data_IF_788307271046
#
_entry.id   IF_788307271046
#
_cell.length_a   1.000
_cell.length_b   1.000
_cell.length_c   1.000
_cell.angle_alpha   90.00
_cell.angle_beta   90.00
_cell.angle_gamma   90.00
#
_symmetry.space_group_name_H-M   'P 1'
#
loop_
_entity.id
_entity.type
_entity.pdbx_description
1 polymer ?
#
# COMPACT_ATOMS: atom_id res chain seq x y z
N UNK A 1 -22.12 -9.59 -7.66
CA UNK A 1 -21.29 -9.05 -7.34
C UNK A 1 -20.20 -9.48 -8.92
N UNK A 2 -19.53 -8.47 -9.13
CA UNK A 2 -18.14 -8.49 -10.44
C UNK A 2 -17.15 -9.37 -9.65
N UNK A 3 -17.01 -10.42 -10.20
CA UNK A 3 -15.94 -11.35 -10.19
C UNK A 3 -14.19 -10.91 -10.25
N UNK A 4 -13.32 -10.91 -9.16
CA UNK A 4 -12.45 -10.41 -9.42
C UNK A 4 -11.56 -10.54 -10.59
N UNK A 5 -10.54 -10.28 -11.08
CA UNK A 5 -9.82 -10.49 -12.05
C UNK A 5 -8.45 -11.09 -11.15
N UNK A 6 -7.75 -11.73 -11.95
CA UNK A 6 -6.42 -12.06 -10.98
C UNK A 6 -5.63 -12.14 -12.42
N UNK A 7 -4.49 -11.86 -12.65
CA UNK A 7 -3.52 -11.76 -13.90
C UNK A 7 -2.08 -11.78 -12.97
N UNK A 8 -1.75 -12.96 -13.79
CA UNK A 8 -0.35 -13.69 -13.53
C UNK A 8 0.36 -14.06 -14.66
N UNK A 9 1.54 -13.35 -14.90
CA UNK A 9 2.79 -13.41 -15.61
C UNK A 9 3.87 -13.72 -15.41
N UNK A 10 4.85 -14.61 -16.50
CA UNK A 10 6.10 -15.13 -16.32
C UNK A 10 7.01 -14.18 -16.40
N UNK A 11 7.84 -13.81 -15.78
CA UNK A 11 8.74 -12.63 -16.37
C UNK A 11 10.57 -12.74 -16.19
N UNK A 12 11.18 -12.35 -16.38
CA UNK A 12 12.65 -12.38 -16.72
C UNK A 12 13.21 -10.52 -15.93
N UNK A 13 14.32 -11.41 -15.38
CA UNK A 13 14.70 -9.82 -14.76
C UNK A 13 15.08 -8.45 -15.84
N UNK A 14 15.17 -8.90 -17.12
CA UNK A 14 15.90 -7.44 -18.21
C UNK A 14 14.52 -7.75 -18.61
N UNK A 15 13.31 -7.71 -18.28
CA UNK A 15 11.97 -7.29 -18.63
C UNK A 15 11.14 -7.07 -17.66
N UNK A 16 10.96 -7.25 -16.23
CA UNK A 16 10.28 -7.10 -14.97
C UNK A 16 9.91 -5.59 -15.33
N UNK A 17 10.13 -4.47 -16.17
CA UNK A 17 9.13 -3.29 -15.19
C UNK A 17 8.63 -3.15 -16.51
N UNK A 18 8.23 -3.51 -17.77
CA UNK A 18 7.94 -3.85 -18.85
C UNK A 18 6.17 -5.17 -18.54
N UNK A 19 6.72 -6.06 -17.70
CA UNK A 19 5.90 -7.14 -17.76
C UNK A 19 5.18 -6.41 -16.57
N UNK A 20 5.46 -5.66 -15.37
CA UNK A 20 4.25 -4.99 -14.45
C UNK A 20 3.88 -4.33 -15.07
N UNK A 21 4.24 -3.17 -16.61
CA UNK A 21 2.88 -2.63 -17.04
C UNK A 21 2.14 -3.53 -17.45
N UNK A 22 2.16 -4.88 -18.12
CA UNK A 22 1.76 -5.57 -18.53
C UNK A 22 0.28 -6.22 -17.85
N UNK A 23 1.18 -6.72 -16.85
CA UNK A 23 0.21 -7.64 -15.70
C UNK A 23 -0.68 -6.41 -15.03
N UNK A 24 -0.32 -4.92 -14.93
CA UNK A 24 -1.30 -4.21 -14.89
C UNK A 24 -2.66 -4.20 -15.53
N UNK A 25 -1.61 -3.97 -16.73
CA UNK A 25 -3.40 -4.17 -18.00
C UNK A 25 -3.78 -5.15 -18.16
N UNK A 26 -3.25 -6.31 -17.86
CA UNK A 26 -4.25 -7.57 -17.79
C UNK A 26 -5.46 -7.63 -16.70
N UNK A 27 -4.78 -6.85 -15.62
CA UNK A 27 -5.60 -6.80 -14.42
C UNK A 27 -6.47 -5.15 -15.03
N UNK A 28 -6.85 -5.09 -15.60
CA UNK A 28 -7.92 -3.87 -15.86
C UNK A 28 -7.35 -2.87 -15.02
N UNK A 29 -6.28 -2.38 -14.40
CA UNK A 29 -6.39 -1.43 -13.63
C UNK A 29 -6.92 -0.25 -13.72
N UNK A 30 -6.74 0.98 -15.59
CA UNK A 30 -7.54 1.72 -16.01
C UNK A 30 -8.75 1.87 -15.39
N UNK A 31 -9.48 0.81 -15.52
CA UNK A 31 -11.09 1.11 -15.06
C UNK A 31 -11.76 0.56 -13.51
N UNK A 32 -10.77 0.64 -12.98
CA UNK A 32 -10.69 0.55 -11.21
C UNK A 32 -10.18 1.75 -10.27
N UNK A 33 -9.21 2.74 -11.22
CA UNK A 33 -8.66 3.60 -10.78
C UNK A 33 -9.32 4.90 -11.05
N UNK A 34 -9.88 5.72 -10.49
CA UNK A 34 -10.04 7.49 -11.06
C UNK A 34 -8.82 7.51 -11.51
N UNK A 35 -8.64 8.00 -12.48
CA UNK A 35 -7.22 9.15 -12.92
C UNK A 35 -7.46 10.31 -12.29
N UNK A 36 -8.53 11.17 -12.54
CA UNK A 36 -8.35 12.28 -11.47
C UNK A 36 -8.20 12.34 -10.40
N UNK A 37 -8.15 10.92 -9.40
CA UNK A 37 -7.83 11.41 -7.98
C UNK A 37 -6.60 10.92 -7.50
N UNK A 38 -5.65 11.47 -6.76
CA UNK A 38 -4.26 11.49 -6.17
C UNK A 38 -4.36 9.69 -6.16
N UNK A 39 -3.42 8.80 -6.37
CA UNK A 39 -3.10 7.95 -6.61
C UNK A 39 -2.09 7.40 -5.40
N UNK A 40 -2.53 6.64 -4.07
CA UNK A 40 -1.85 6.27 -2.94
C UNK A 40 -0.76 4.59 -3.47
N UNK A 41 0.49 5.18 -3.50
CA UNK A 41 1.42 4.38 -3.49
C UNK A 41 1.30 3.53 -2.37
N UNK A 42 1.06 2.01 -2.06
CA UNK A 42 1.13 1.58 -0.60
C UNK A 42 1.84 0.74 -0.79
N UNK A 43 3.53 0.98 -0.45
CA UNK A 43 4.39 0.10 -0.13
C UNK A 43 4.37 -1.15 0.93
N UNK A 44 5.17 -2.41 1.57
CA UNK A 44 4.93 -2.81 2.52
C UNK A 44 6.64 -2.92 2.70
N UNK A 45 6.74 -1.99 4.01
CA UNK A 45 7.91 -2.59 4.36
C UNK A 45 7.89 -3.64 5.81
N UNK A 46 7.74 -4.80 5.71
CA UNK A 46 7.38 -5.95 7.21
C UNK A 46 9.34 -5.82 7.91
N UNK A 47 10.15 -5.47 7.31
CA UNK A 47 11.65 -5.34 7.73
C UNK A 47 12.50 -4.13 7.16
N UNK A 48 13.27 -3.60 8.29
CA UNK A 48 14.38 -2.26 7.90
C UNK A 48 15.23 -3.15 6.78
N UNK A 49 15.96 -3.99 6.99
CA UNK A 49 17.05 -4.74 6.22
C UNK A 49 16.03 -4.90 5.24
N UNK A 50 16.85 -5.30 4.20
CA UNK A 50 16.49 -6.32 2.75
C UNK A 50 16.70 -7.49 3.12
N UNK A 51 15.17 -8.03 3.30
CA UNK A 51 15.15 -9.43 3.18
C UNK A 51 14.05 -9.65 1.64
N UNK A 52 14.73 -10.42 0.96
CA UNK A 52 13.96 -11.10 -0.30
C UNK A 52 12.93 -11.41 0.30
N UNK A 53 11.83 -11.34 -0.59
CA UNK A 53 10.10 -11.55 -0.10
C UNK A 53 9.69 -11.16 1.13
N UNK A 54 10.15 -10.31 1.88
CA UNK A 54 9.38 -9.95 2.95
C UNK A 54 9.19 -8.12 2.89
N UNK A 55 9.62 -7.86 1.88
CA UNK A 55 9.27 -5.99 1.57
C UNK A 55 9.06 -5.69 -0.14
N UNK A 56 8.10 -4.61 -0.06
CA UNK A 56 7.78 -4.47 -1.92
C UNK A 56 9.61 -4.07 -2.28
N UNK A 57 9.73 -4.75 -3.53
CA UNK A 57 10.61 -4.87 -3.97
C UNK A 57 11.01 -3.10 -5.22
N UNK A 58 12.49 -2.85 -5.32
CA UNK A 58 12.44 -2.01 -5.81
C UNK A 58 11.70 -1.62 -7.44
N UNK A 59 12.11 -3.11 -7.90
CA UNK A 59 11.72 -2.98 -9.49
C UNK A 59 10.38 -3.31 -9.52
N UNK A 60 9.12 -3.75 -8.64
CA UNK A 60 7.85 -3.78 -8.43
C UNK A 60 7.41 -2.10 -8.18
N UNK A 61 8.20 -1.34 -7.19
CA UNK A 61 7.44 -0.18 -7.05
C UNK A 61 7.45 0.69 -8.44
N UNK A 62 8.89 0.91 -8.63
CA UNK A 62 9.17 1.32 -9.83
C UNK A 62 8.72 1.02 -11.36
N UNK A 63 7.93 -0.77 -11.25
CA UNK A 63 7.15 -0.27 -12.64
C UNK A 63 6.12 -0.60 -12.41
N UNK A 64 5.91 -0.13 -11.23
CA UNK A 64 4.04 0.41 -10.69
C UNK A 64 3.64 1.75 -11.07
N UNK A 65 5.15 2.55 -10.51
CA UNK A 65 5.16 4.03 -10.93
C UNK A 65 4.85 4.21 -12.64
N UNK A 66 6.19 3.97 -13.00
CA UNK A 66 6.02 3.93 -14.57
C UNK A 66 4.45 3.54 -15.13
N UNK A 67 3.64 2.30 -14.74
CA UNK A 67 2.44 2.00 -15.47
C UNK A 67 1.46 3.08 -15.31
N UNK A 68 1.68 3.44 -14.23
CA UNK A 68 0.55 4.46 -13.56
C UNK A 68 0.60 5.65 -14.49
N UNK A 69 1.93 6.01 -14.51
CA UNK A 69 2.72 7.38 -15.23
C UNK A 69 1.96 7.15 -16.08
N UNK A 70 2.72 5.97 -17.12
CA UNK A 70 2.42 5.77 -18.74
C UNK A 70 0.78 5.86 -19.30
N UNK A 71 -0.01 5.45 -18.11
CA UNK A 71 -1.19 5.63 -17.94
C UNK A 71 -2.26 6.39 -18.00
N UNK A 72 -1.38 7.91 -17.56
CA UNK A 72 -2.10 9.37 -17.63
C UNK A 72 -2.50 9.63 -16.02
N UNK A 73 -1.58 8.92 -14.89
CA UNK A 73 -1.92 8.99 -13.53
C UNK A 73 -0.87 10.20 -12.69
N UNK A 74 -0.86 11.40 -12.91
CA UNK A 74 -0.42 11.93 -12.47
C UNK A 74 0.12 12.39 -11.01
N UNK A 75 -0.54 12.41 -10.61
CA UNK A 75 -0.64 12.69 -9.20
C UNK A 75 -0.64 11.33 -8.67
N UNK A 76 0.74 10.80 -7.68
CA UNK A 76 1.33 9.97 -7.16
C UNK A 76 1.65 10.68 -5.38
N UNK A 77 1.57 9.78 -4.61
CA UNK A 77 1.96 9.86 -3.13
C UNK A 77 2.31 8.61 -2.94
N UNK A 78 3.28 7.87 -2.43
CA UNK A 78 3.74 6.92 -1.23
C UNK A 78 3.28 7.23 0.11
N UNK A 79 2.85 6.26 0.79
CA UNK A 79 2.26 6.49 2.18
C UNK A 79 3.03 5.03 2.83
N UNK A 80 3.51 5.61 3.92
CA UNK A 80 4.18 4.81 4.93
C UNK A 80 3.50 5.11 6.23
N UNK A 81 3.76 3.75 7.14
CA UNK A 81 3.37 3.28 8.35
C UNK A 81 4.16 2.99 9.43
N UNK A 82 4.21 3.46 10.64
CA UNK A 82 5.12 3.04 11.80
C UNK A 82 4.21 1.57 12.14
N UNK A 83 5.44 0.40 12.43
CA UNK A 83 5.35 -0.72 13.25
C UNK A 83 6.04 -1.32 14.45
N UNK A 84 5.81 -1.84 15.20
CA UNK A 84 5.96 -2.48 16.67
C UNK A 84 7.66 -2.51 16.28
N UNK A 85 8.16 -3.29 14.93
CA UNK A 85 9.06 -3.76 14.50
C UNK A 85 9.74 -3.34 13.05
N UNK A 86 9.37 -2.01 12.84
CA UNK A 86 9.84 -1.35 12.16
C UNK A 86 10.11 0.46 11.52
N UNK A 87 11.25 0.83 11.37
CA UNK A 87 11.74 1.83 11.51
C UNK A 87 11.62 2.85 10.02
N UNK A 88 9.99 3.08 9.32
CA UNK A 88 9.96 3.03 7.62
C UNK A 88 11.00 4.12 7.10
N UNK A 89 11.45 5.19 7.80
CA UNK A 89 12.70 6.18 7.13
C UNK A 89 13.91 5.15 7.16
N UNK A 90 14.98 3.81 8.16
CA UNK A 90 15.69 3.46 7.78
C UNK A 90 15.27 2.57 6.46
N UNK A 91 13.84 1.81 6.30
CA UNK A 91 13.89 0.58 5.93
C UNK A 91 13.29 1.09 4.32
N UNK A 92 13.05 2.99 3.73
CA UNK A 92 12.93 3.21 2.49
C UNK A 92 14.47 3.14 2.42
N UNK A 93 15.08 3.73 3.13
CA UNK A 93 16.13 4.26 2.64
C UNK A 93 17.02 2.26 2.42
N UNK A 94 17.12 1.08 3.01
CA UNK A 94 17.78 -0.24 2.85
C UNK A 94 17.39 -0.61 1.95
N UNK A 95 16.18 -0.65 1.81
CA UNK A 95 15.27 -1.82 1.09
C UNK A 95 15.12 -0.83 -0.66
N UNK A 96 16.13 0.15 -0.63
CA UNK A 96 15.85 0.83 -1.92
C UNK A 96 14.94 1.66 -2.60
N UNK A 97 13.67 1.84 -1.37
CA UNK A 97 12.53 2.46 -1.98
C UNK A 97 12.68 3.95 -2.45
N UNK A 98 13.60 4.84 -1.22
CA UNK A 98 13.52 6.03 -1.01
C UNK A 98 14.29 6.70 -2.59
N UNK A 99 15.25 6.27 -3.08
CA UNK A 99 15.79 6.46 -3.76
C UNK A 99 14.91 6.79 -5.88
N UNK A 100 14.05 5.75 -5.47
CA UNK A 100 12.21 5.67 -6.26
C UNK A 100 11.80 6.40 -6.06
N UNK A 101 10.98 6.55 -5.06
CA UNK A 101 10.35 7.97 -5.23
C UNK A 101 10.95 9.18 -5.10
N UNK A 102 12.55 10.02 -4.96
CA UNK A 102 12.87 10.73 -5.53
C UNK A 102 13.04 10.52 -6.98
N UNK A 103 13.42 9.55 -7.76
CA UNK A 103 13.61 9.71 -9.13
C UNK A 103 12.51 10.11 -9.70
N UNK A 104 11.25 9.74 -9.74
CA UNK A 104 10.16 9.87 -9.54
C UNK A 104 9.34 10.99 -9.55
N UNK A 105 9.61 12.38 -8.53
CA UNK A 105 8.84 13.06 -7.88
C UNK A 105 7.46 11.95 -7.15
N UNK A 106 7.67 11.28 -6.71
CA UNK A 106 7.26 10.54 -5.59
C UNK A 106 6.65 11.40 -4.24
N UNK A 107 6.11 12.15 -4.08
CA UNK A 107 5.59 12.64 -2.01
C UNK A 107 5.49 11.86 -1.48
N UNK A 108 6.07 11.85 -0.28
CA UNK A 108 6.68 10.28 0.69
C UNK A 108 5.73 11.47 1.73
N UNK A 109 4.66 10.32 2.33
CA UNK A 109 3.60 10.88 3.38
C UNK A 109 3.51 10.06 4.38
N UNK A 110 3.99 10.22 5.92
CA UNK A 110 4.09 9.21 6.60
C UNK A 110 2.99 9.05 7.83
N UNK A 111 2.31 7.92 8.11
CA UNK A 111 0.54 8.27 8.26
C UNK A 111 0.94 8.36 9.52
N UNK A 112 1.59 8.51 10.70
CA UNK A 112 1.90 8.62 12.18
C UNK A 112 2.78 9.76 12.67
N UNK A 113 2.88 10.80 11.28
CA UNK A 113 3.18 12.45 11.50
C UNK A 113 2.13 13.09 11.31
N UNK A 114 1.23 14.32 12.66
CA UNK A 114 0.53 14.36 12.28
C UNK A 114 0.43 15.48 11.17
N UNK A 115 1.52 15.92 10.78
CA UNK A 115 1.76 17.09 10.01
C UNK A 115 1.30 16.82 8.83
N UNK A 116 1.45 15.24 8.13
CA UNK A 116 0.97 14.76 6.96
C UNK A 116 0.05 14.06 6.36
N UNK A 117 -0.68 13.21 7.88
CA UNK A 117 -2.18 12.81 7.69
C UNK A 117 -2.48 13.04 9.41
N UNK A 118 -3.84 13.69 9.33
CA UNK A 118 -4.59 13.57 10.40
C UNK A 118 -5.50 12.53 10.84
N UNK A 119 -5.83 11.79 11.33
CA UNK A 119 -6.21 10.90 12.08
C UNK A 119 -7.82 11.14 12.14
N UNK A 120 -8.83 11.39 11.70
CA UNK A 120 -10.43 11.63 12.18
C UNK A 120 -11.46 10.37 12.85
N UNK A 121 -12.47 10.81 13.15
CA UNK A 121 -13.21 9.44 13.92
C UNK A 121 -14.00 9.48 12.75
N UNK A 122 -14.39 8.18 12.35
CA UNK A 122 -15.17 7.64 11.22
C UNK A 122 -16.13 6.60 11.91
N UNK A 123 -17.53 7.30 12.01
CA UNK A 123 -18.13 6.17 11.87
C UNK A 123 -19.84 5.37 11.19
N UNK A 124 -19.11 4.12 10.87
CA UNK A 124 -19.21 2.58 9.86
C UNK A 124 -20.71 3.03 10.10
N UNK A 125 -21.15 3.22 8.88
CA UNK A 125 -23.01 3.20 7.87
C UNK A 125 -23.97 2.07 8.83
N UNK A 126 -23.05 0.78 8.81
CA UNK A 126 -23.55 -0.65 9.06
C UNK A 126 -22.65 -0.72 10.52
N UNK A 127 -23.43 -2.00 10.79
CA UNK A 127 -22.56 -2.25 12.98
C UNK A 127 -21.39 -3.37 11.84
N UNK A 128 -20.63 -2.88 12.35
CA UNK A 128 -19.02 -4.13 12.46
C UNK A 128 -18.82 -4.79 13.45
N UNK A 129 -18.48 -5.89 12.46
CA UNK A 129 -18.49 -7.65 13.14
C UNK A 129 -17.76 -7.58 14.30
N UNK A 130 -16.49 -7.05 14.35
CA UNK A 130 -15.36 -6.65 15.43
C UNK A 130 -14.82 -5.64 15.84
N UNK A 131 -14.49 -4.36 14.76
CA UNK A 131 -14.22 -3.28 15.16
C UNK A 131 -14.71 -2.61 16.63
N UNK A 132 -15.64 -2.40 16.74
CA UNK A 132 -16.25 -1.67 17.83
C UNK A 132 -15.88 -2.56 19.41
N UNK A 133 -15.40 -3.56 19.24
CA UNK A 133 -15.16 -4.27 20.26
C UNK A 133 -13.50 -3.93 20.35
N UNK A 134 -12.83 -3.63 19.62
CA UNK A 134 -11.34 -3.20 19.37
C UNK A 134 -10.99 -2.07 19.81
N UNK A 135 -12.09 -1.52 19.02
CA UNK A 135 -12.20 0.26 18.92
C UNK A 135 -13.32 1.27 20.04
N UNK A 136 -13.18 0.41 21.45
CA UNK A 136 -14.59 1.49 22.09
C UNK A 136 -14.89 2.47 22.16
N UNK A 137 -13.86 3.06 22.18
CA UNK A 137 -13.57 4.85 22.19
C UNK A 137 -14.41 5.42 20.02
N UNK A 138 -14.40 4.66 19.86
CA UNK A 138 -14.64 4.70 18.00
C UNK A 138 -13.19 4.44 17.38
N UNK A 139 -13.80 4.23 16.25
CA UNK A 139 -12.89 3.86 15.07
C UNK A 139 -12.51 5.52 14.19
N UNK A 140 -11.14 5.22 14.18
CA UNK A 140 -10.35 6.44 13.50
C UNK A 140 -9.66 6.02 11.61
N UNK A 141 -9.94 6.97 10.66
CA UNK A 141 -9.38 6.69 9.46
C UNK A 141 -8.22 8.10 9.37
N UNK A 142 -7.70 7.70 8.82
CA UNK A 142 -6.48 8.94 7.97
C UNK A 142 -7.51 10.07 7.52
N UNK A 143 -7.44 10.86 7.15
CA UNK A 143 -8.05 12.13 6.22
C UNK A 143 -8.24 12.06 5.08
N UNK A 144 -6.63 11.85 5.08
CA UNK A 144 -5.94 11.61 3.18
C UNK A 144 -6.48 10.92 2.57
N UNK A 145 -7.37 9.74 3.05
CA UNK A 145 -7.08 8.88 2.50
C UNK A 145 -8.74 9.07 1.50
N UNK A 146 -9.48 9.70 2.29
CA UNK A 146 -10.14 9.85 1.23
C UNK A 146 -10.58 10.07 0.14
N UNK A 147 -11.21 9.58 -0.64
CA UNK A 147 -11.45 10.13 -2.12
C UNK A 147 -10.06 9.75 -3.24
N UNK A 148 -9.50 9.18 -2.08
CA UNK A 148 -8.33 8.50 -2.97
C UNK A 148 -8.19 7.06 -3.52
N UNK A 149 -7.05 6.83 -4.95
CA UNK A 149 -7.19 5.10 -5.24
C UNK A 149 -5.86 5.54 -4.10
N UNK A 150 -5.98 3.92 -4.10
CA UNK A 150 -4.97 3.38 -3.24
C UNK A 150 -4.30 2.12 -4.23
N UNK A 151 -3.31 1.51 -4.46
CA UNK A 151 -2.03 0.92 -4.80
C UNK A 151 -1.23 0.07 -4.27
N UNK A 152 -1.85 -1.08 -3.25
CA UNK A 152 -1.18 -1.68 -2.28
C UNK A 152 -0.37 -3.04 -2.94
N UNK A 153 1.19 -2.75 -2.81
CA UNK A 153 2.30 -3.41 -3.11
C UNK A 153 2.81 -4.44 -1.94
N UNK A 154 2.18 -5.20 -1.44
CA UNK A 154 2.25 -6.69 -0.10
C UNK A 154 3.43 -7.86 -1.16
N UNK A 155 4.19 -7.97 -0.28
CA UNK A 155 4.50 -9.37 -1.19
C UNK A 155 4.15 -10.59 -0.03
N UNK A 156 3.74 -11.08 -0.17
CA UNK A 156 2.63 -12.65 -0.01
C UNK A 156 3.59 -13.43 0.05
N UNK A 157 3.24 -13.89 1.37
CA UNK A 157 4.06 -14.12 2.76
C UNK A 157 3.56 -15.03 3.65
N UNK A 158 4.05 -15.87 4.54
CA UNK A 158 3.49 -16.62 5.61
C UNK A 158 3.18 -15.75 6.95
N UNK A 159 2.41 -15.58 7.70
CA UNK A 159 2.35 -15.10 8.93
C UNK A 159 1.84 -15.86 10.12
N UNK A 160 2.22 -15.72 10.93
CA UNK A 160 1.87 -16.21 12.69
C UNK A 160 0.50 -16.07 12.59
N UNK A 161 -0.01 -15.14 12.27
CA UNK A 161 -1.47 -15.16 13.37
C UNK A 161 -2.86 -15.00 11.42
N UNK A 162 -2.34 -14.84 10.72
CA UNK A 162 -3.44 -14.98 9.42
C UNK A 162 -2.91 -15.99 8.30
N UNK A 163 -2.18 -16.98 8.69
CA UNK A 163 -1.84 -17.88 7.93
C UNK A 163 -0.50 -17.24 6.48
N UNK A 164 -1.25 -16.08 6.13
CA UNK A 164 -0.94 -15.69 4.91
C UNK A 164 -1.00 -13.54 5.22
N UNK A 165 0.44 -12.85 4.06
CA UNK A 165 0.13 -11.80 4.02
C UNK A 165 -0.38 -11.37 2.79
N UNK A 166 -0.95 -10.26 2.75
CA UNK A 166 -1.22 -9.96 1.20
C UNK A 166 -2.30 -8.04 1.25
N UNK A 167 -2.54 -8.11 0.37
CA UNK A 167 -3.46 -6.50 -0.06
C UNK A 167 -4.26 -6.15 1.13
N UNK A 168 -5.17 -7.07 1.82
CA UNK A 168 -5.79 -6.63 2.56
C UNK A 168 -5.09 -6.64 4.43
N UNK A 169 -4.42 -7.37 4.78
CA UNK A 169 -3.68 -6.77 5.84
C UNK A 169 -2.67 -5.77 5.37
N UNK A 170 -2.18 -5.20 4.21
CA UNK A 170 -1.43 -4.22 4.24
C UNK A 170 -2.06 -2.95 4.39
N UNK A 171 -3.49 -3.12 3.79
CA UNK A 171 -5.03 -1.95 3.97
C UNK A 171 -4.97 -1.56 5.39
N UNK A 172 -5.13 -2.78 6.28
CA UNK A 172 -4.87 -2.33 7.74
C UNK A 172 -4.23 -1.01 8.51
N UNK A 173 -2.38 -1.91 7.76
CA UNK A 173 -1.51 -1.12 8.15
C UNK A 173 -1.42 0.32 7.80
N UNK A 174 -2.18 0.52 6.73
CA UNK A 174 -2.05 2.10 6.49
C UNK A 174 -4.12 2.56 7.06
N UNK A 175 -4.81 2.59 7.28
CA UNK A 175 -6.52 2.52 7.35
C UNK A 175 -6.91 2.48 8.79
N UNK A 176 -6.09 1.65 9.38
CA UNK A 176 -6.33 1.61 11.28
C UNK A 176 -5.27 2.20 11.91
N UNK A 177 -5.73 2.49 12.93
CA UNK A 177 -4.37 3.40 13.48
C UNK A 177 -4.00 2.51 14.76
N UNK A 178 -3.72 2.72 16.25
CA UNK A 178 -3.30 2.26 17.65
C UNK A 178 -3.92 0.32 17.05
N UNK A 179 -3.65 -0.69 18.03
CA UNK A 179 -4.59 -1.97 18.19
C UNK A 179 -4.63 -2.44 16.53
N UNK A 180 -4.29 -2.01 15.53
CA UNK A 180 -4.65 -2.69 14.12
C UNK A 180 -4.44 -4.42 14.25
N UNK A 181 -3.19 -4.60 15.18
CA UNK A 181 -2.88 -5.92 15.11
C UNK A 181 -3.67 -7.04 16.03
N UNK A 182 -5.07 -6.34 16.54
CA UNK A 182 -6.07 -7.28 17.21
C UNK A 182 -7.09 -7.35 16.15
N UNK A 183 -7.05 -6.72 14.81
CA UNK A 183 -7.43 -6.79 13.28
C UNK A 183 -7.50 -7.85 12.34
N UNK A 184 -6.29 -9.00 12.60
CA UNK A 184 -5.74 -9.79 12.15
C UNK A 184 -6.59 -11.08 11.90
#
# INVERSE_FOLDING_TARGET
MPKSKVAVLKTKPETILQDIEQLMKLAEFESHLDKNSITILKDNISWHFPYLSSNTTPWQLEGVIIALKNAGFEKLVAVHNNTVVTNPFKGGKLNKLEPIYKKYGVEEKYNFIETDIRWIRYEPRHKMLALNKIYPDGIHIPEFFIGKNIVHLPTMKTHIYTTTTGAMKNAFGGLLNTRRHYTH
#
